data_IF_122066887668
#
_entry.id   IF_122066887668
#
_cell.length_a   1.000
_cell.length_b   1.000
_cell.length_c   1.000
_cell.angle_alpha   90.00
_cell.angle_beta   90.00
_cell.angle_gamma   90.00
#
_symmetry.space_group_name_H-M   'P 1'
#
loop_
_entity.id
_entity.type
_entity.pdbx_description
1 polymer ?
#
# COMPACT_ATOMS: atom_id res chain seq x y z
N UNK A 1 14.94 18.07 8.94
CA UNK A 1 14.60 16.61 8.10
C UNK A 1 12.97 16.31 8.41
N UNK A 2 12.69 15.90 7.28
CA UNK A 2 10.87 15.63 7.39
C UNK A 2 10.88 13.71 7.90
N UNK A 3 10.65 13.31 8.51
CA UNK A 3 10.53 12.03 8.89
C UNK A 3 8.99 11.56 8.62
N UNK A 4 9.50 10.17 7.54
CA UNK A 4 8.23 10.07 6.92
C UNK A 4 7.93 8.72 7.75
N UNK A 5 6.85 8.26 8.50
CA UNK A 5 6.62 6.97 9.37
C UNK A 5 4.88 6.66 8.49
N UNK A 6 5.19 5.75 8.12
CA UNK A 6 4.40 4.96 7.26
C UNK A 6 3.52 3.93 7.95
N UNK A 7 3.01 4.63 9.27
CA UNK A 7 1.76 4.13 9.83
C UNK A 7 0.86 4.81 10.21
N UNK A 8 -1.02 4.61 10.95
CA UNK A 8 -1.71 5.27 11.36
C UNK A 8 -1.22 6.50 12.54
N UNK A 9 -1.03 7.77 12.28
CA UNK A 9 -0.71 8.70 13.33
C UNK A 9 -2.44 9.31 13.96
N UNK A 10 -2.01 9.83 14.98
CA UNK A 10 -3.06 11.52 15.22
C UNK A 10 -2.25 12.48 15.25
N UNK A 11 -2.13 13.31 14.30
CA UNK A 11 -1.24 13.97 14.08
C UNK A 11 -2.18 15.54 14.49
N UNK A 12 -1.22 16.10 15.33
CA UNK A 12 -1.78 17.31 16.26
C UNK A 12 -1.29 18.37 15.65
N UNK A 13 0.12 18.57 15.11
CA UNK A 13 0.67 19.20 14.41
C UNK A 13 1.69 18.67 13.18
N UNK A 14 2.01 19.65 12.48
CA UNK A 14 3.55 18.86 11.19
C UNK A 14 4.42 18.08 11.68
N UNK A 15 4.79 18.49 12.63
CA UNK A 15 5.69 18.19 13.49
C UNK A 15 5.06 17.15 15.12
N UNK A 16 4.20 16.38 14.86
CA UNK A 16 3.58 15.45 15.86
C UNK A 16 2.44 14.58 15.55
N UNK A 17 3.24 12.88 15.64
CA UNK A 17 2.62 11.95 15.33
C UNK A 17 2.29 10.87 16.78
N UNK A 18 1.04 10.68 17.29
CA UNK A 18 0.79 10.17 18.20
C UNK A 18 0.59 8.31 17.33
N UNK A 19 1.22 7.48 17.34
CA UNK A 19 0.87 5.97 16.95
C UNK A 19 -0.42 6.00 17.54
N UNK A 20 -1.73 5.44 16.67
CA UNK A 20 -2.54 4.66 17.10
C UNK A 20 -2.69 3.38 16.91
N UNK A 21 -1.82 2.95 16.03
CA UNK A 21 -1.72 1.05 16.36
C UNK A 21 -0.69 0.73 15.06
N UNK A 22 -0.11 -0.41 15.43
CA UNK A 22 0.66 -0.89 14.76
C UNK A 22 -0.07 -1.52 12.95
N UNK A 23 0.73 -1.59 11.70
CA UNK A 23 -0.47 -2.36 10.65
C UNK A 23 1.50 -3.01 9.79
N UNK A 24 0.86 -3.59 8.92
CA UNK A 24 2.02 -4.38 8.24
C UNK A 24 2.84 -5.18 9.54
N UNK A 25 2.11 -6.07 9.93
CA UNK A 25 1.99 -6.88 11.25
C UNK A 25 3.41 -6.75 11.97
N UNK A 26 3.78 -5.12 12.39
CA UNK A 26 4.72 -4.86 13.41
C UNK A 26 3.83 -5.16 14.68
N UNK A 27 4.44 -5.08 15.67
CA UNK A 27 3.93 -5.21 17.02
C UNK A 27 5.17 -4.65 18.06
N UNK A 28 5.63 -3.28 17.76
CA UNK A 28 6.82 -3.10 18.89
C UNK A 28 6.10 -2.28 20.50
N UNK A 29 6.46 -2.49 21.52
CA UNK A 29 5.94 -2.03 22.76
C UNK A 29 6.64 -0.86 23.17
N UNK A 30 5.66 -0.11 23.78
CA UNK A 30 5.93 1.30 24.35
C UNK A 30 5.99 2.83 23.16
N UNK A 31 5.83 2.26 21.85
CA UNK A 31 5.23 3.35 20.97
C UNK A 31 3.79 3.86 20.58
N UNK A 32 2.90 2.83 20.67
CA UNK A 32 1.44 3.05 20.69
C UNK A 32 0.99 4.10 21.31
N UNK A 33 0.22 4.72 21.46
CA UNK A 33 -0.67 5.94 22.33
C UNK A 33 1.17 6.90 22.58
N UNK A 34 1.83 7.05 22.05
CA UNK A 34 3.03 8.11 22.17
C UNK A 34 3.43 8.49 20.90
N UNK A 35 4.05 9.86 21.31
CA UNK A 35 4.21 11.17 19.69
C UNK A 35 6.14 10.28 19.37
N UNK A 36 6.43 9.66 17.99
CA UNK A 36 7.02 9.13 17.39
C UNK A 36 8.36 10.69 17.63
N UNK A 37 8.02 11.35 17.32
CA UNK A 37 9.00 12.62 17.30
C UNK A 37 10.07 13.15 18.34
N UNK A 38 9.44 13.14 19.16
CA UNK A 38 10.05 13.66 20.35
C UNK A 38 11.20 11.90 20.72
N UNK A 39 10.31 10.92 20.62
CA UNK A 39 11.56 9.73 20.97
C UNK A 39 11.94 9.60 20.01
N UNK A 40 12.20 9.93 18.33
CA UNK A 40 13.18 9.62 17.68
C UNK A 40 14.38 11.26 17.60
N UNK A 41 13.82 12.16 18.26
CA UNK A 41 14.86 13.12 18.42
C UNK A 41 15.29 12.86 19.74
N UNK A 42 14.63 12.56 20.77
CA UNK A 42 15.85 11.82 21.88
C UNK A 42 17.18 10.86 21.68
N UNK A 43 16.48 9.70 20.82
CA UNK A 43 17.81 9.23 20.16
C UNK A 43 18.75 9.45 19.57
N UNK A 44 18.64 10.67 18.72
CA UNK A 44 18.92 11.53 17.84
C UNK A 44 20.64 12.53 18.49
N UNK A 45 19.69 13.04 19.78
CA UNK A 45 20.53 13.92 20.57
C UNK A 45 21.89 13.26 21.77
N UNK A 46 21.20 11.80 21.94
CA UNK A 46 22.05 10.77 22.23
C UNK A 46 23.33 10.81 21.37
N UNK A 47 23.06 10.58 20.27
CA UNK A 47 23.91 10.26 19.69
C UNK A 47 24.76 11.46 18.49
N UNK A 48 24.44 13.02 19.32
CA UNK A 48 25.28 14.41 18.88
C UNK A 48 24.66 14.60 17.27
N UNK A 49 23.52 14.05 16.55
CA UNK A 49 23.26 14.07 15.55
C UNK A 49 22.45 15.45 15.22
N UNK A 50 23.11 16.67 14.78
CA UNK A 50 23.19 17.83 14.53
C UNK A 50 21.52 17.61 13.20
N UNK A 51 20.03 17.06 13.87
CA UNK A 51 19.27 17.65 13.76
C UNK A 51 17.80 17.48 13.84
N UNK A 52 17.16 18.35 13.44
CA UNK A 52 15.98 19.07 13.85
C UNK A 52 14.57 18.30 13.01
N UNK A 53 13.94 17.31 13.04
CA UNK A 53 12.76 17.26 12.81
C UNK A 53 11.49 18.13 12.67
N UNK A 54 11.37 18.65 11.42
CA UNK A 54 10.44 19.61 10.98
C UNK A 54 8.94 19.42 10.71
N UNK A 55 8.90 18.47 10.46
CA UNK A 55 7.86 17.45 9.64
C UNK A 55 7.64 15.76 9.78
N UNK A 56 6.50 15.56 10.36
CA UNK A 56 6.25 14.36 10.68
C UNK A 56 5.02 13.93 9.20
N UNK A 57 5.35 13.03 8.05
CA UNK A 57 4.43 12.73 7.15
C UNK A 57 4.57 11.35 6.48
N UNK A 58 3.41 11.08 6.22
CA UNK A 58 2.88 9.21 5.93
C UNK A 58 3.25 9.50 4.70
N UNK A 59 3.86 8.23 4.39
CA UNK A 59 4.65 7.89 2.81
C UNK A 59 3.61 8.28 1.85
N UNK A 60 1.95 7.64 1.44
CA UNK A 60 1.06 8.21 0.61
C UNK A 60 1.31 9.89 0.61
N UNK A 61 0.79 10.52 1.55
CA UNK A 61 1.12 11.74 1.31
C UNK A 61 1.95 12.45 0.85
N UNK A 62 3.12 12.11 1.12
CA UNK A 62 4.71 12.40 0.52
C UNK A 62 4.81 11.87 -1.39
N UNK A 63 4.23 10.72 -1.57
CA UNK A 63 3.64 10.16 -2.78
C UNK A 63 2.42 10.88 -3.36
N UNK A 64 1.33 11.84 -2.72
CA UNK A 64 0.66 12.72 -3.19
C UNK A 64 1.67 14.29 -4.02
N UNK A 65 2.38 14.48 -2.56
CA UNK A 65 2.68 15.73 -3.04
C UNK A 65 4.31 15.71 -3.96
N UNK A 66 4.91 14.54 -3.96
CA UNK A 66 6.06 14.40 -5.11
C UNK A 66 5.66 14.14 -5.94
N UNK A 67 4.40 13.73 -6.17
CA UNK A 67 4.01 13.06 -7.83
C UNK A 67 3.00 14.40 -8.25
N UNK A 68 2.26 15.14 -7.24
CA UNK A 68 1.48 16.54 -7.48
C UNK A 68 2.42 17.66 -8.54
N UNK A 69 3.77 17.58 -7.55
CA UNK A 69 4.43 18.76 -7.76
C UNK A 69 5.11 18.59 -9.24
N UNK A 70 5.53 17.39 -9.93
CA UNK A 70 5.63 17.07 -11.37
C UNK A 70 4.35 17.32 -12.13
N UNK A 71 3.23 16.44 -12.14
CA UNK A 71 2.19 15.94 -12.43
C UNK A 71 1.06 16.68 -12.19
N UNK A 72 0.57 17.94 -12.68
CA UNK A 72 -0.49 18.55 -11.83
C UNK A 72 -1.93 18.16 -12.21
N UNK A 73 -1.86 16.76 -13.22
CA UNK A 73 -3.07 16.20 -13.51
C UNK A 73 -3.48 15.20 -12.04
N UNK A 74 -2.33 14.84 -11.40
CA UNK A 74 -2.53 14.21 -9.92
C UNK A 74 -3.69 14.67 -9.50
N UNK A 75 -4.77 13.96 -8.51
CA UNK A 75 -5.09 14.15 -7.12
C UNK A 75 -5.29 13.28 -6.23
N UNK A 76 -4.48 12.43 -6.75
CA UNK A 76 -4.23 11.43 -5.36
C UNK A 76 -2.59 10.58 -5.35
N UNK A 77 -1.87 10.49 -4.57
CA UNK A 77 -1.49 9.81 -4.20
C UNK A 77 -1.88 8.31 -3.33
N UNK A 78 -1.00 7.20 -3.77
CA UNK A 78 -1.46 5.84 -3.60
C UNK A 78 -0.16 5.01 -3.28
N UNK A 79 -0.58 3.94 -2.20
CA UNK A 79 0.45 2.94 -2.01
C UNK A 79 0.16 1.75 -2.17
N UNK A 80 0.46 0.52 -3.16
CA UNK A 80 0.32 -0.36 -3.46
C UNK A 80 1.38 -1.60 -3.34
N UNK A 81 1.69 -1.87 -2.17
CA UNK A 81 3.47 -2.68 -1.59
C UNK A 81 3.02 -3.30 -0.90
N UNK A 82 3.53 -3.97 0.38
CA UNK A 82 3.67 -4.46 1.86
C UNK A 82 2.38 -4.00 2.58
N UNK A 83 1.43 -2.94 2.45
CA UNK A 83 0.14 -2.23 2.93
C UNK A 83 -0.39 -1.71 1.35
N UNK A 84 -1.40 -0.80 1.64
CA UNK A 84 -2.29 0.15 0.80
C UNK A 84 -3.15 0.79 1.60
N UNK A 85 -2.55 2.06 0.76
CA UNK A 85 -3.23 3.32 1.33
C UNK A 85 -3.48 4.42 0.41
N UNK A 86 -4.55 5.39 0.47
CA UNK A 86 -4.53 6.57 -0.44
C UNK A 86 -4.60 7.79 0.24
N UNK A 87 -4.22 8.96 -0.42
CA UNK A 87 -4.30 10.49 0.34
C UNK A 87 -4.83 11.10 -0.93
N UNK A 88 -5.51 12.10 -0.51
CA UNK A 88 -5.82 13.16 -1.59
C UNK A 88 -6.22 14.64 -1.13
N UNK A 89 -6.62 15.34 -1.52
CA UNK A 89 -6.45 17.15 -1.24
C UNK A 89 -8.22 17.51 -0.92
N UNK A 90 -8.76 17.42 -0.23
CA UNK A 90 -10.11 18.06 0.77
C UNK A 90 -10.27 19.33 0.78
N UNK A 91 -11.51 20.05 1.13
CA UNK A 91 -11.92 21.27 1.30
C UNK A 91 -11.68 21.46 2.82
N UNK A 92 -11.57 22.37 3.51
CA UNK A 92 -11.92 21.80 5.23
C UNK A 92 -13.25 22.08 5.67
N UNK A 93 -14.03 22.88 4.89
CA UNK A 93 -15.42 22.74 5.40
C UNK A 93 -16.32 21.55 4.68
N UNK A 94 -15.65 20.49 4.17
CA UNK A 94 -16.28 19.55 3.95
C UNK A 94 -15.45 18.19 5.07
N UNK A 95 -15.10 19.18 6.08
CA UNK A 95 -14.70 17.72 7.21
C UNK A 95 -14.83 18.49 8.61
N UNK A 96 -16.06 17.70 8.77
CA UNK A 96 -16.87 18.55 10.22
C UNK A 96 -15.99 18.32 11.34
N UNK A 97 -14.79 17.16 11.25
CA UNK A 97 -13.78 17.37 12.73
C UNK A 97 -12.79 17.78 13.00
N UNK A 98 -12.99 19.27 11.46
CA UNK A 98 -11.91 19.94 11.73
C UNK A 98 -12.66 21.61 11.62
N UNK A 99 -14.08 21.80 11.75
CA UNK A 99 -15.22 22.70 11.44
C UNK A 99 -14.28 23.61 13.02
N UNK A 100 -13.72 23.56 14.23
CA UNK A 100 -13.74 23.98 15.45
C UNK A 100 -11.87 24.14 14.78
N UNK A 101 -11.14 24.14 14.03
CA UNK A 101 -9.88 24.23 13.86
C UNK A 101 -9.14 25.60 13.35
N UNK A 102 -10.58 26.75 13.29
CA UNK A 102 -9.70 28.32 12.81
C UNK A 102 -8.89 28.19 11.26
N UNK A 103 -9.29 27.18 10.40
CA UNK A 103 -8.92 26.92 9.41
C UNK A 103 -9.87 27.55 8.39
N UNK A 104 -9.35 28.58 7.27
CA UNK A 104 -10.38 28.96 6.68
C UNK A 104 -11.20 27.92 5.91
N UNK A 105 -12.57 27.77 5.55
CA UNK A 105 -13.34 27.27 5.01
C UNK A 105 -13.38 26.53 3.61
N UNK A 106 -12.69 27.38 2.86
CA UNK A 106 -11.89 27.06 1.22
C UNK A 106 -10.42 26.78 1.59
N UNK A 107 -9.62 26.43 3.02
CA UNK A 107 -8.55 25.74 2.33
C UNK A 107 -8.77 24.43 2.20
N UNK A 108 -7.44 24.22 1.66
CA UNK A 108 -7.49 22.64 1.02
C UNK A 108 -6.29 22.01 2.26
N UNK A 109 -6.89 20.64 2.68
CA UNK A 109 -6.32 19.78 3.38
C UNK A 109 -5.87 18.57 3.01
N UNK A 110 -4.96 18.08 3.35
CA UNK A 110 -3.90 16.69 2.78
C UNK A 110 -4.94 15.85 3.68
N UNK A 111 -5.94 14.77 3.07
CA UNK A 111 -6.50 13.62 3.71
C UNK A 111 -5.33 12.27 3.82
N UNK A 112 -4.95 11.76 4.49
CA UNK A 112 -4.43 10.65 4.70
C UNK A 112 -5.66 9.59 5.12
N UNK A 113 -5.79 8.74 3.80
CA UNK A 113 -7.30 8.02 4.58
C UNK A 113 -7.10 6.68 5.47
N UNK A 114 -5.50 6.17 5.46
CA UNK A 114 -5.58 5.06 6.22
C UNK A 114 -6.53 3.83 6.03
N UNK A 115 -6.82 4.01 5.06
CA UNK A 115 -8.22 2.94 3.87
C UNK A 115 -8.04 1.06 4.12
N UNK A 116 -6.84 1.12 5.02
CA UNK A 116 -6.40 -0.29 5.15
C UNK A 116 -7.70 -0.77 6.31
N UNK A 117 -8.01 -0.39 6.97
CA UNK A 117 -9.27 -0.26 8.15
C UNK A 117 -10.86 -0.26 7.54
N UNK A 118 -10.66 -0.27 6.38
CA UNK A 118 -12.05 -0.27 5.93
C UNK A 118 -12.71 -1.99 5.93
N UNK A 119 -13.87 -1.96 6.32
CA UNK A 119 -15.09 -2.69 6.43
C UNK A 119 -14.25 -3.83 7.37
N UNK A 120 -13.73 -3.30 9.05
CA UNK A 120 -13.17 -4.18 9.81
C UNK A 120 -14.50 -4.80 10.29
N UNK A 121 -15.31 -4.26 10.21
CA UNK A 121 -16.61 -4.59 10.54
C UNK A 121 -17.51 -5.95 9.86
N UNK A 122 -16.88 -6.30 8.67
CA UNK A 122 -17.14 -7.11 7.47
C UNK A 122 -18.53 -7.26 7.07
N UNK A 123 -19.01 -6.20 6.69
CA UNK A 123 -20.46 -6.17 6.12
C UNK A 123 -20.58 -6.58 4.59
N UNK A 124 -19.22 -5.77 3.78
CA UNK A 124 -19.35 -5.82 2.15
C UNK A 124 -18.08 -6.26 1.43
N UNK A 125 -17.42 -6.24 1.88
CA UNK A 125 -16.10 -7.51 1.52
C UNK A 125 -16.55 -8.82 1.32
N UNK A 126 -15.98 -9.75 0.29
CA UNK A 126 -16.62 -10.69 0.21
C UNK A 126 -15.65 -11.61 0.77
N UNK A 127 -15.07 -12.30 2.02
CA UNK A 127 -14.42 -12.61 2.59
C UNK A 127 -14.51 -14.19 2.52
N UNK A 128 -13.42 -14.93 2.32
CA UNK A 128 -13.70 -15.96 2.30
C UNK A 128 -13.03 -16.52 3.31
N UNK A 129 -13.49 -18.02 3.02
CA UNK A 129 -12.78 -18.45 4.90
C UNK A 129 -11.09 -18.67 4.75
N UNK A 130 -9.89 -18.69 3.56
CA UNK A 130 -8.90 -17.99 3.43
C UNK A 130 -8.35 -16.89 3.97
N UNK A 131 -9.46 -15.54 4.07
CA UNK A 131 -9.12 -13.94 4.57
C UNK A 131 -9.44 -14.36 5.90
N UNK A 132 -10.19 -14.67 5.89
CA UNK A 132 -10.66 -15.19 7.47
C UNK A 132 -9.48 -15.38 8.50
N UNK A 133 -8.77 -17.10 7.59
CA UNK A 133 -7.63 -17.35 8.82
C UNK A 133 -6.41 -16.49 8.52
N UNK A 134 -6.58 -15.57 7.47
CA UNK A 134 -5.48 -14.33 7.22
C UNK A 134 -5.30 -13.85 8.58
N UNK A 135 -6.71 -13.13 8.46
CA UNK A 135 -7.32 -12.02 9.59
C UNK A 135 -6.87 -12.81 10.95
N UNK A 136 -7.34 -14.19 11.36
CA UNK A 136 -7.42 -14.92 12.38
C UNK A 136 -5.76 -14.96 13.40
N UNK A 137 -5.33 -15.31 12.55
CA UNK A 137 -3.44 -15.56 11.95
C UNK A 137 -2.81 -14.37 12.26
N UNK A 138 -3.09 -13.65 12.20
CA UNK A 138 -2.13 -11.94 11.92
C UNK A 138 -1.86 -11.44 13.09
N UNK A 139 -0.82 -10.90 13.30
CA UNK A 139 -0.32 -10.02 14.35
C UNK A 139 -1.00 -9.27 15.18
N UNK A 140 -2.70 -9.16 14.62
CA UNK A 140 -3.58 -7.78 14.79
C UNK A 140 -5.22 -8.00 14.05
N UNK A 141 -5.70 -9.38 14.78
CA UNK A 141 -6.96 -10.19 14.27
C UNK A 141 -8.14 -8.87 14.24
N UNK A 142 -9.10 -9.22 13.23
CA UNK A 142 -9.83 -8.14 13.56
C UNK A 142 -10.08 -6.38 13.10
N UNK A 143 -8.36 -6.17 12.66
CA UNK A 143 -8.11 -4.97 11.78
C UNK A 143 -7.68 -5.32 10.85
N UNK A 144 -7.41 -4.16 9.82
CA UNK A 144 -6.53 -3.99 8.89
C UNK A 144 -7.29 -4.92 7.69
N UNK A 145 -8.86 -5.18 7.89
CA UNK A 145 -9.33 -6.49 6.68
C UNK A 145 -9.40 -5.85 5.35
N UNK A 146 -9.35 -4.60 4.95
CA UNK A 146 -9.42 -4.30 3.61
C UNK A 146 -8.16 -4.38 3.16
N UNK A 147 -6.67 -4.34 3.79
CA UNK A 147 -5.65 -4.36 3.48
C UNK A 147 -5.04 -5.76 3.55
N UNK A 148 -5.72 -6.59 4.40
CA UNK A 148 -5.36 -8.28 3.96
C UNK A 148 -5.89 -8.70 3.04
N UNK A 149 -6.86 -7.77 2.29
CA UNK A 149 -7.18 -8.37 1.28
C UNK A 149 -6.57 -7.97 0.11
N UNK A 150 -5.77 -6.61 0.29
CA UNK A 150 -5.28 -6.09 -1.12
C UNK A 150 -3.64 -6.61 -1.03
N UNK A 151 -3.14 -6.09 -0.20
CA UNK A 151 -1.96 -5.80 -0.23
C UNK A 151 -0.79 -6.73 0.00
N UNK A 152 0.25 -6.25 -0.64
CA UNK A 152 1.07 -7.54 -1.03
C UNK A 152 2.03 -8.16 -0.36
N UNK A 153 1.51 -8.11 1.01
CA UNK A 153 1.84 -9.09 2.52
C UNK A 153 0.74 -10.04 2.24
N UNK A 154 -0.19 -10.16 1.68
CA UNK A 154 -1.03 -11.10 1.92
C UNK A 154 -1.59 -11.82 0.70
N UNK A 155 -1.01 -11.85 -0.70
CA UNK A 155 -1.44 -12.01 -1.56
C UNK A 155 -0.70 -13.06 -2.15
N UNK A 156 0.47 -13.60 -1.63
CA UNK A 156 1.08 -14.61 -1.45
C UNK A 156 0.30 -15.39 -0.60
N UNK A 157 0.36 -15.36 0.63
CA UNK A 157 -0.32 -16.14 1.80
C UNK A 157 -1.54 -16.76 1.30
N UNK A 158 -2.41 -16.03 0.61
CA UNK A 158 -3.70 -16.54 -0.34
C UNK A 158 -3.74 -17.73 -1.00
N UNK A 159 -2.81 -17.32 -2.06
CA UNK A 159 -2.57 -18.15 -3.02
C UNK A 159 -1.74 -19.64 -2.40
N UNK A 160 -0.99 -19.45 -0.88
CA UNK A 160 -0.39 -20.51 -0.26
C UNK A 160 -1.42 -21.14 0.57
N UNK A 161 -2.48 -20.48 1.52
CA UNK A 161 -3.80 -21.30 1.65
C UNK A 161 -4.48 -22.08 0.75
N UNK A 162 -4.91 -21.74 -0.47
CA UNK A 162 -5.70 -22.29 -1.26
C UNK A 162 -5.01 -23.62 -1.90
N UNK A 163 -3.54 -23.21 -1.95
CA UNK A 163 -2.61 -24.81 -2.78
C UNK A 163 -2.55 -25.81 -1.65
N UNK A 164 -2.64 -25.16 0.08
CA UNK A 164 -2.68 -26.13 0.56
C UNK A 164 -3.49 -26.91 0.70
N UNK A 165 -5.13 -26.16 0.59
CA UNK A 165 -6.40 -26.88 0.24
C UNK A 165 -6.56 -27.61 0.06
N UNK A 166 -5.50 -27.33 -1.95
CA UNK A 166 -5.91 -28.13 -2.58
C UNK A 166 -5.30 -29.71 -2.48
N UNK A 167 -3.93 -29.20 -1.72
CA UNK A 167 -3.39 -30.72 -1.80
C UNK A 167 -3.77 -31.14 -0.91
N UNK A 168 -4.40 -30.91 0.54
CA UNK A 168 -5.12 -31.59 1.45
C UNK A 168 -6.29 -32.63 0.94
N UNK A 169 -7.21 -32.17 -0.18
CA UNK A 169 -7.88 -32.67 -0.48
C UNK A 169 -7.41 -33.74 -2.20
N UNK A 170 -6.19 -33.92 -2.14
CA UNK A 170 -5.40 -34.92 -2.59
C UNK A 170 -5.54 -34.30 -4.67
N UNK A 171 -5.86 -32.63 -4.92
CA UNK A 171 -5.97 -31.94 -6.19
C UNK A 171 -4.77 -31.98 -6.73
N UNK A 172 -4.17 -31.36 -5.98
CA UNK A 172 -2.17 -31.03 -6.35
C UNK A 172 -1.34 -31.55 -5.34
N UNK A 173 -0.38 -31.96 -5.76
CA UNK A 173 1.14 -31.90 -5.49
C UNK A 173 1.04 -33.54 -5.00
N UNK A 174 0.01 -34.07 -5.32
CA UNK A 174 -0.27 -35.68 -4.60
C UNK A 174 0.87 -36.46 -4.32
N UNK A 175 1.22 -36.92 -3.07
CA UNK A 175 2.57 -37.50 -3.10
C UNK A 175 3.74 -36.79 -2.95
N UNK A 176 3.47 -35.39 -2.77
CA UNK A 176 5.12 -34.65 -2.81
C UNK A 176 4.80 -33.62 -1.60
N UNK A 177 6.44 -34.04 -0.88
CA UNK A 177 6.45 -33.19 0.11
C UNK A 177 6.00 -31.83 0.17
N UNK A 178 4.85 -31.30 1.06
CA UNK A 178 4.63 -29.80 1.01
C UNK A 178 5.04 -29.06 2.55
N UNK A 179 5.88 -29.63 3.11
CA UNK A 179 6.32 -28.82 4.37
C UNK A 179 7.28 -27.23 3.94
N UNK A 180 7.43 -26.97 2.76
CA UNK A 180 7.84 -25.60 2.35
C UNK A 180 6.13 -24.88 2.22
N UNK A 181 5.62 -25.26 1.48
CA UNK A 181 4.16 -25.03 1.31
C UNK A 181 3.47 -24.54 3.41
N UNK A 182 3.67 -25.43 3.95
CA UNK A 182 3.22 -25.35 5.23
C UNK A 182 3.81 -24.13 5.84
N UNK A 183 5.06 -23.59 5.63
CA UNK A 183 5.04 -21.94 5.99
C UNK A 183 4.25 -21.44 5.88
N UNK A 184 3.61 -20.44 7.66
CA UNK A 184 3.05 -19.42 6.67
C UNK A 184 3.90 -18.02 5.89
N UNK A 185 3.60 -17.56 5.13
CA UNK A 185 4.15 -16.35 4.24
C UNK A 185 5.19 -16.84 3.58
N UNK A 186 5.44 -17.84 3.28
CA UNK A 186 6.45 -18.49 2.13
C UNK A 186 6.52 -18.44 1.02
N UNK A 187 5.16 -17.31 0.49
CA UNK A 187 5.13 -17.07 -1.02
C UNK A 187 5.19 -15.46 -0.81
N UNK A 188 6.00 -14.95 -1.69
CA UNK A 188 6.37 -13.35 -1.71
C UNK A 188 5.57 -13.28 -2.81
N UNK A 189 4.96 -12.11 -2.91
CA UNK A 189 4.49 -11.51 -4.11
C UNK A 189 5.79 -11.22 -5.34
N UNK A 190 6.79 -11.39 -5.34
CA UNK A 190 8.38 -12.13 -6.04
C UNK A 190 7.57 -13.38 -6.73
N UNK A 191 7.69 -14.01 -6.09
CA UNK A 191 7.01 -15.69 -6.61
C UNK A 191 5.64 -15.37 -7.78
N UNK A 192 5.22 -14.72 -7.04
CA UNK A 192 3.40 -14.53 -8.28
C UNK A 192 3.71 -13.75 -9.66
N UNK A 193 4.78 -13.11 -9.60
CA UNK A 193 5.04 -12.02 -10.50
C UNK A 193 6.16 -12.99 -11.78
N UNK A 194 6.90 -13.79 -11.00
CA UNK A 194 7.85 -14.22 -11.52
C UNK A 194 7.15 -15.53 -12.66
N UNK A 195 5.86 -16.26 -12.08
CA UNK A 195 4.75 -17.04 -12.32
C UNK A 195 4.14 -16.92 -13.18
N UNK A 196 3.65 -15.63 -13.29
CA UNK A 196 2.80 -15.03 -14.44
C UNK A 196 3.19 -14.63 -15.62
N UNK A 197 4.65 -14.06 -15.43
CA UNK A 197 6.13 -13.52 -16.79
C UNK A 197 5.64 -14.52 -17.73
N UNK A 198 5.73 -15.85 -17.47
CA UNK A 198 6.31 -17.34 -17.75
C UNK A 198 4.68 -17.65 -18.86
N UNK A 199 5.11 -16.53 -19.91
CA UNK A 199 3.45 -16.79 -21.33
C UNK A 199 4.46 -18.32 -22.23
N UNK A 200 5.35 -19.10 -21.75
CA UNK A 200 5.48 -20.37 -22.52
C UNK A 200 4.52 -21.70 -22.73
N UNK A 201 4.60 -22.24 -23.88
CA UNK A 201 3.94 -23.54 -23.77
C UNK A 201 4.43 -24.87 -22.46
N UNK A 202 5.54 -24.57 -22.27
CA UNK A 202 6.19 -25.24 -21.06
C UNK A 202 6.06 -24.94 -19.76
N UNK A 203 6.00 -23.72 -19.79
CA UNK A 203 6.03 -23.05 -18.34
C UNK A 203 7.16 -23.73 -17.60
N UNK A 204 8.42 -23.23 -18.20
CA UNK A 204 9.88 -23.81 -17.73
C UNK A 204 10.12 -22.54 -16.53
N UNK A 205 10.27 -21.73 -16.75
CA UNK A 205 10.48 -20.65 -15.56
C UNK A 205 9.22 -21.06 -14.15
N UNK A 206 7.94 -20.95 -14.65
CA UNK A 206 7.11 -21.45 -13.43
C UNK A 206 7.72 -22.42 -12.87
N UNK A 207 7.81 -23.63 -13.76
CA UNK A 207 8.36 -25.25 -13.02
C UNK A 207 9.51 -24.90 -12.36
N UNK A 208 10.76 -24.21 -12.93
CA UNK A 208 12.17 -23.54 -11.79
C UNK A 208 11.61 -23.35 -10.40
N UNK A 209 10.77 -21.67 -10.28
CA UNK A 209 10.03 -21.21 -9.68
C UNK A 209 9.47 -22.33 -8.03
N UNK A 210 8.71 -22.67 -9.07
CA UNK A 210 7.88 -24.02 -7.94
C UNK A 210 8.58 -24.83 -6.89
N UNK A 211 9.95 -25.42 -8.24
CA UNK A 211 11.47 -26.66 -7.42
C UNK A 211 12.10 -25.29 -6.51
N UNK A 212 12.30 -24.32 -6.90
CA UNK A 212 13.05 -23.54 -6.18
C UNK A 212 12.72 -23.23 -5.03
N UNK A 213 11.80 -22.51 -4.64
CA UNK A 213 10.71 -21.76 -3.60
C UNK A 213 10.30 -23.26 -2.86
N UNK A 214 9.78 -24.18 -3.60
CA UNK A 214 8.80 -24.70 -3.06
C UNK A 214 9.17 -26.57 -2.64
N UNK A 215 10.65 -26.68 -3.49
CA UNK A 215 10.76 -28.07 -3.74
C UNK A 215 9.77 -28.65 -4.20
N UNK A 216 9.18 -28.10 -5.11
CA UNK A 216 7.95 -29.33 -6.09
C UNK A 216 8.13 -29.42 -6.74
N UNK A 217 7.67 -30.74 -7.85
CA UNK A 217 7.57 -31.11 -8.84
C UNK A 217 6.54 -30.92 -10.22
N UNK A 218 5.90 -29.95 -10.05
CA UNK A 218 4.56 -29.59 -11.22
C UNK A 218 4.38 -30.67 -12.17
N UNK A 219 3.35 -31.34 -12.63
CA UNK A 219 2.77 -31.46 -14.32
C UNK A 219 2.72 -30.13 -14.83
N UNK A 220 2.46 -30.33 -16.23
CA UNK A 220 1.44 -29.32 -16.88
C UNK A 220 0.61 -28.93 -16.77
N UNK A 221 -0.28 -29.76 -16.11
CA UNK A 221 -1.43 -29.39 -15.78
C UNK A 221 -1.71 -29.02 -14.66
N UNK A 222 -0.97 -29.41 -13.79
CA UNK A 222 -0.71 -28.36 -12.14
C UNK A 222 -0.42 -27.01 -12.49
N UNK A 223 0.70 -26.70 -13.33
CA UNK A 223 1.15 -25.21 -13.67
C UNK A 223 0.09 -24.84 -14.34
N UNK A 224 -0.42 -25.46 -15.15
CA UNK A 224 -1.76 -24.52 -15.64
C UNK A 224 -2.74 -24.12 -14.33
N UNK A 225 -2.92 -24.61 -13.80
CA UNK A 225 -4.21 -25.23 -12.67
C UNK A 225 -3.23 -23.67 -11.80
N UNK A 226 -2.25 -24.13 -11.34
CA UNK A 226 -1.60 -22.59 -10.09
C UNK A 226 -1.76 -21.41 -10.91
N UNK A 227 -1.21 -21.50 -12.22
CA UNK A 227 -0.92 -19.93 -13.09
C UNK A 227 -2.05 -19.42 -12.92
N UNK A 228 -3.46 -20.25 -13.10
CA UNK A 228 -5.07 -19.66 -13.16
C UNK A 228 -5.27 -19.13 -11.32
N UNK A 229 -4.77 -19.77 -10.53
CA UNK A 229 -5.20 -19.23 -9.15
C UNK A 229 -4.56 -18.11 -9.17
N UNK A 230 -3.11 -18.26 -9.52
CA UNK A 230 -2.47 -17.05 -9.10
C UNK A 230 -3.10 -15.95 -9.74
N UNK A 231 -3.77 -15.78 -11.60
CA UNK A 231 -4.19 -14.92 -11.78
C UNK A 231 -5.90 -14.41 -11.17
N UNK A 232 -5.90 -15.14 -10.22
CA UNK A 232 -7.28 -14.94 -9.81
C UNK A 232 -7.16 -14.25 -8.12
N UNK A 233 -5.95 -14.32 -7.72
CA UNK A 233 -5.98 -13.92 -6.49
C UNK A 233 -5.29 -12.77 -6.48
N UNK A 234 -4.44 -12.40 -7.24
CA UNK A 234 -4.07 -10.97 -8.19
C UNK A 234 -5.21 -10.41 -8.62
N UNK A 235 -5.98 -11.24 -9.85
CA UNK A 235 -6.94 -10.22 -10.50
C UNK A 235 -7.73 -9.48 -8.70
N UNK A 236 -8.28 -10.30 -8.19
CA UNK A 236 -8.82 -9.97 -6.86
C UNK A 236 -8.28 -8.67 -6.00
N UNK A 237 -7.21 -8.65 -5.90
CA UNK A 237 -6.20 -8.10 -5.28
C UNK A 237 -6.63 -6.56 -5.76
N UNK A 238 -6.05 -6.88 -7.07
CA UNK A 238 -5.69 -5.94 -7.81
C UNK A 238 -7.48 -4.91 -8.24
N UNK A 239 -8.18 -5.65 -8.25
CA UNK A 239 -10.12 -4.99 -8.25
C UNK A 239 -10.49 -4.22 -7.17
N UNK A 240 -10.07 -5.22 -6.08
CA UNK A 240 -10.47 -3.96 -4.62
C UNK A 240 -9.33 -2.89 -4.37
N UNK A 241 -8.13 -3.60 -4.61
CA UNK A 241 -7.49 -1.96 -4.67
C UNK A 241 -8.20 -0.76 -5.73
N UNK A 242 -8.79 -1.01 -6.72
CA UNK A 242 -9.55 0.03 -7.55
C UNK A 242 -11.08 0.68 -7.04
N UNK A 243 -11.54 0.03 -5.96
CA UNK A 243 -12.45 0.80 -5.19
C UNK A 243 -12.02 1.34 -4.98
N UNK A 244 -10.82 1.31 -3.82
CA UNK A 244 -10.74 2.37 -2.51
C UNK A 244 -10.30 4.00 -3.67
N UNK A 245 -9.44 3.96 -4.88
CA UNK A 245 -9.36 4.83 -5.88
C UNK A 245 -10.42 5.33 -6.00
N UNK A 246 -11.80 4.10 -6.77
CA UNK A 246 -12.88 4.87 -7.67
C UNK A 246 -13.59 5.71 -6.64
N UNK A 247 -13.60 5.12 -4.94
CA UNK A 247 -14.43 5.74 -3.87
C UNK A 247 -14.13 7.31 -3.51
N UNK A 248 -12.97 7.46 -4.32
CA UNK A 248 -11.59 9.06 -3.66
C UNK A 248 -12.59 9.56 -4.84
N UNK A 249 -12.82 9.42 -5.67
CA UNK A 249 -13.26 9.86 -7.37
C UNK A 249 -14.47 9.96 -7.08
N UNK A 250 -15.18 9.07 -7.02
CA UNK A 250 -16.70 9.14 -6.86
C UNK A 250 -16.63 10.07 -5.90
N UNK A 251 -16.52 10.11 -4.66
CA UNK A 251 -16.52 11.10 -4.13
C UNK A 251 -16.36 12.75 -3.69
N UNK A 252 -14.76 12.71 -4.21
CA UNK A 252 -14.97 14.45 -5.02
C UNK A 252 -15.36 14.68 -6.59
N UNK A 253 -16.12 13.85 -6.71
CA UNK A 253 -16.47 14.25 -8.43
C UNK A 253 -15.58 14.37 -9.36
N UNK A 254 -14.43 13.76 -9.05
CA UNK A 254 -13.54 13.35 -10.41
C UNK A 254 -13.57 12.44 -11.41
N UNK A 255 -13.91 13.18 -12.41
CA UNK A 255 -14.18 12.54 -13.80
C UNK A 255 -12.72 11.86 -14.69
N UNK A 256 -11.98 12.36 -14.18
CA UNK A 256 -10.64 12.11 -15.30
C UNK A 256 -9.48 12.86 -14.51
N UNK A 257 -8.54 11.91 -13.62
CA UNK A 257 -6.75 12.18 -13.33
C UNK A 257 -6.05 11.39 -13.67
N UNK A 258 -5.08 11.78 -13.08
CA UNK A 258 -3.77 10.79 -12.71
C UNK A 258 -3.75 10.49 -11.29
N UNK A 259 -3.23 9.11 -10.96
CA UNK A 259 -3.26 8.57 -9.45
C UNK A 259 -1.64 8.53 -9.40
N UNK A 260 -0.80 9.03 -8.67
CA UNK A 260 0.34 8.74 -8.50
C UNK A 260 0.40 6.97 -7.64
N UNK A 261 1.23 6.17 -8.00
CA UNK A 261 1.37 5.23 -7.41
C UNK A 261 2.63 4.64 -6.79
N UNK A 262 2.69 4.89 -5.24
CA UNK A 262 4.29 3.95 -4.90
C UNK A 262 4.06 2.37 -4.49
N UNK A 263 5.00 1.76 -4.19
CA UNK A 263 4.86 0.53 -3.81
C UNK A 263 5.91 -0.23 -5.12
N UNK A 264 6.53 -1.13 -4.27
CA UNK A 264 7.57 -2.44 -4.99
C UNK A 264 6.42 -3.53 -5.93
N UNK A 265 4.97 -3.52 -5.20
CA UNK A 265 4.14 -4.43 -6.02
C UNK A 265 3.84 -4.21 -6.92
N UNK A 266 3.23 -2.75 -6.78
CA UNK A 266 2.89 -2.05 -8.33
C UNK A 266 3.75 -1.89 -9.44
N UNK A 267 5.44 -1.31 -8.76
CA UNK A 267 6.07 -1.50 -9.81
C UNK A 267 6.55 -2.49 -10.20
N UNK A 268 6.48 -4.02 -9.77
CA UNK A 268 7.61 -5.09 -9.55
C UNK A 268 6.24 -5.97 -10.62
N UNK A 269 5.01 -6.27 -10.36
CA UNK A 269 4.38 -6.81 -11.21
C UNK A 269 3.28 -6.31 -11.56
N UNK A 270 3.91 -5.91 -13.31
CA UNK A 270 3.26 -5.15 -14.14
C UNK A 270 1.92 -5.86 -14.30
N UNK A 271 1.74 -6.86 -14.13
CA UNK A 271 0.16 -7.55 -14.33
C UNK A 271 -1.15 -7.15 -13.35
N UNK A 272 -0.61 -6.38 -12.19
CA UNK A 272 -1.61 -6.27 -11.20
C UNK A 272 -1.79 -4.19 -11.58
N UNK A 273 -1.23 -3.64 -12.41
CA UNK A 273 -1.49 -2.18 -13.01
C UNK A 273 -2.53 -2.61 -13.76
N UNK A 274 -2.22 -3.32 -15.14
CA UNK A 274 -3.67 -3.34 -15.99
C UNK A 274 -4.93 -4.01 -15.29
N UNK A 275 -4.87 -5.11 -14.27
CA UNK A 275 -5.69 -5.54 -13.38
C UNK A 275 -6.74 -4.56 -12.45
N UNK A 276 -6.04 -3.39 -12.01
CA UNK A 276 -6.92 -2.22 -11.54
C UNK A 276 -7.45 -1.00 -12.18
N UNK A 277 -6.63 -1.25 -13.95
CA UNK A 277 -7.33 -0.43 -14.54
C UNK A 277 -8.42 -0.64 -15.28
N UNK A 278 -8.40 -1.92 -15.46
CA UNK A 278 -9.66 -2.76 -15.86
C UNK A 278 -10.74 -2.42 -14.67
N UNK A 279 -9.92 -2.92 -13.20
CA UNK A 279 -11.29 -2.89 -12.55
C UNK A 279 -11.78 -1.25 -12.31
N UNK A 280 -10.79 -0.26 -12.41
CA UNK A 280 -11.21 1.15 -12.98
C UNK A 280 -12.69 1.72 -13.56
N UNK A 281 -12.33 0.62 -14.69
CA UNK A 281 -12.95 0.85 -16.33
C UNK A 281 -15.05 -0.03 -15.94
N UNK A 282 -14.36 -1.12 -15.39
CA UNK A 282 -15.53 -1.66 -15.08
C UNK A 282 -16.56 -1.16 -13.91
N UNK A 283 -15.68 -0.35 -12.93
CA UNK A 283 -16.30 0.79 -11.86
C UNK A 283 -17.40 1.62 -12.87
N UNK A 284 -16.74 2.37 -13.40
CA UNK A 284 -17.31 3.27 -14.44
C UNK A 284 -17.92 2.95 -15.58
N UNK A 285 -18.00 1.90 -15.82
CA UNK A 285 -18.59 1.42 -17.05
C UNK A 285 -17.81 2.63 -18.48
N UNK A 286 -16.95 2.29 -18.48
CA UNK A 286 -16.16 3.43 -19.90
C UNK A 286 -16.04 2.21 -20.94
N UNK A 287 -16.39 2.83 -22.10
CA UNK A 287 -16.37 2.23 -23.03
C UNK A 287 -14.82 1.69 -23.44
N UNK A 288 -15.14 0.49 -24.29
CA UNK A 288 -14.08 -0.40 -24.58
C UNK A 288 -12.23 0.36 -24.98
N UNK A 289 -13.06 0.84 -26.33
CA UNK A 289 -11.96 2.07 -26.99
C UNK A 289 -11.17 3.18 -26.36
N UNK A 290 -12.08 3.51 -25.19
CA UNK A 290 -12.23 4.73 -24.42
C UNK A 290 -10.28 4.54 -23.81
N UNK A 291 -9.67 5.80 -23.64
CA UNK A 291 -8.58 6.11 -22.61
C UNK A 291 -8.92 6.15 -21.72
N UNK A 292 -8.08 5.40 -20.64
CA UNK A 292 -8.28 5.27 -19.06
C UNK A 292 -8.40 6.75 -18.51
N UNK A 293 -9.72 7.15 -18.13
CA UNK A 293 -9.94 8.43 -17.57
C UNK A 293 -9.14 8.71 -16.58
N UNK A 294 -8.82 7.63 -15.72
CA UNK A 294 -8.43 7.45 -14.10
C UNK A 294 -6.86 6.60 -14.73
N UNK A 295 -5.71 7.29 -14.88
CA UNK A 295 -4.63 6.38 -15.13
C UNK A 295 -3.99 6.22 -13.69
N UNK A 296 -3.54 4.98 -12.97
CA UNK A 296 -2.07 4.71 -12.51
C UNK A 296 -0.81 5.01 -13.06
N UNK A 297 -0.47 5.75 -12.31
CA UNK A 297 1.04 5.94 -12.38
C UNK A 297 1.88 5.68 -11.83
N UNK A 298 3.31 4.56 -11.90
CA UNK A 298 4.26 4.88 -10.99
C UNK A 298 4.62 6.37 -10.18
N UNK A 299 4.67 6.53 -8.94
CA UNK A 299 4.86 7.98 -8.68
C UNK A 299 6.57 8.25 -8.12
N UNK A 300 7.06 9.31 -7.89
CA UNK A 300 8.18 9.28 -7.93
C UNK A 300 8.32 9.08 -6.27
N UNK A 301 9.83 8.71 -5.34
CA UNK A 301 9.85 8.09 -4.02
C UNK A 301 9.02 9.23 -2.71
N UNK A 302 7.94 9.11 -2.68
CA UNK A 302 7.26 9.94 -1.66
C UNK A 302 7.71 9.79 -0.53
N UNK A 303 8.27 8.55 0.49
CA UNK A 303 9.10 8.72 1.50
C UNK A 303 10.16 9.52 1.26
N UNK A 304 11.22 9.88 0.59
CA UNK A 304 12.27 10.84 0.21
C UNK A 304 11.40 12.53 -0.33
N UNK A 305 11.88 12.44 -1.11
CA UNK A 305 11.23 13.72 -2.23
C UNK A 305 9.97 14.24 -1.86
N UNK A 306 9.22 13.99 -1.35
CA UNK A 306 7.67 13.99 -0.94
C UNK A 306 7.88 14.65 0.50
N UNK A 307 8.71 13.92 1.40
CA UNK A 307 8.65 14.53 2.58
C UNK A 307 10.01 15.42 2.47
N UNK A 308 11.02 15.44 2.12
CA UNK A 308 11.59 16.69 1.76
C UNK A 308 10.57 17.91 0.89
N UNK A 309 10.15 17.81 0.18
CA UNK A 309 8.98 18.78 -0.33
C UNK A 309 7.92 19.52 0.88
N UNK A 310 7.33 18.40 1.44
CA UNK A 310 6.43 18.88 2.86
C UNK A 310 7.62 19.40 3.92
N UNK A 311 8.87 19.60 4.06
CA UNK A 311 9.73 19.70 4.82
C UNK A 311 9.36 21.05 4.57
N UNK A 312 9.89 21.78 2.98
CA UNK A 312 10.71 22.95 2.38
C UNK A 312 8.72 24.13 2.73
N UNK A 313 7.65 23.52 2.63
CA UNK A 313 6.50 24.15 3.30
C UNK A 313 6.17 24.59 4.32
N UNK A 314 6.90 23.34 5.55
CA UNK A 314 6.43 23.65 6.98
C UNK A 314 7.66 24.87 7.47
N UNK A 315 8.83 24.24 6.91
CA UNK A 315 9.71 25.34 7.31
C UNK A 315 9.52 27.02 6.86
N UNK A 316 9.27 28.11 7.96
CA UNK A 316 9.23 29.48 7.90
C UNK A 316 10.43 29.99 6.69
N UNK A 317 10.22 30.48 6.03
CA UNK A 317 11.68 31.18 4.77
C UNK A 317 12.51 32.35 6.29
N UNK A 318 12.39 32.50 7.08
CA UNK A 318 12.59 32.83 8.60
C UNK A 318 13.62 32.05 9.04
N UNK A 319 13.44 30.69 9.11
CA UNK A 319 14.19 29.82 9.59
C UNK A 319 15.32 29.17 8.78
N UNK A 320 15.06 29.13 7.78
CA UNK A 320 16.35 28.57 6.73
C UNK A 320 17.67 29.66 6.36
N UNK A 321 17.22 31.18 6.52
CA UNK A 321 18.55 32.19 6.81
C UNK A 321 18.94 32.11 8.26
N UNK A 322 18.65 31.42 9.45
CA UNK A 322 19.43 31.28 10.42
C UNK A 322 20.27 29.67 10.73
N UNK A 323 20.17 28.96 9.24
CA UNK A 323 20.77 28.25 8.73
C UNK A 323 22.13 28.43 7.72
N UNK A 324 22.65 29.55 8.34
CA UNK A 324 23.40 29.89 7.35
C UNK A 324 24.61 29.19 6.82
N UNK A 325 24.77 29.13 5.38
CA UNK A 325 25.77 28.60 4.39
C UNK A 325 26.79 28.85 4.54
N UNK A 326 27.58 29.11 5.92
CA UNK A 326 28.58 29.80 6.21
C UNK A 326 29.64 28.78 6.91
N UNK A 327 29.21 27.56 6.99
CA UNK A 327 30.01 26.50 8.11
C UNK A 327 30.32 25.27 7.23
N UNK A 328 29.78 25.10 5.99
CA UNK A 328 30.74 24.16 4.73
C UNK A 328 31.12 24.66 3.58
N UNK A 329 31.93 25.54 3.79
CA UNK A 329 33.12 25.74 2.72
C UNK A 329 34.59 25.17 3.39
#
# INVERSE_FOLDING_TARGET
MAFTFSFPVEQKSIRSGILQRWTKDFDIPGVVGHDVVPQLEEELAKRNVPVKVVALVNDTVGTLIASSYRDPQIKMGSTFSTGCNAAYMEECRLIPKLHDSGLPEDATVIINTEYGSFDNERKVLPLTPFDRQIDDESAHPGRQIYEKMVAGLYIGEMLRLVMLKMHDKGILFKGQNVSRLQTANSLETSFLSTVEKDMSESLTDMKEEFRKCLNLELSLDELKACRWLVGLVAMRSARLYACGIAAICKKKGIRQCHVGVDGAVFNKYSMLEGRASQGLRDIFDWEPDRLDLISLNPAEDGSGIGAALVASLAVDPGELEECGTEEYL
#
